data_IF_076395133910
#
_entry.id   IF_076395133910
#
_cell.length_a   1.000
_cell.length_b   1.000
_cell.length_c   1.000
_cell.angle_alpha   90.00
_cell.angle_beta   90.00
_cell.angle_gamma   90.00
#
_symmetry.space_group_name_H-M   'P 1'
#
loop_
_entity.id
_entity.type
_entity.pdbx_description
1 polymer ?
#
# COMPACT_ATOMS: atom_id res chain seq x y z
N UNK A 1 23.82 -11.54 -2.93
CA UNK A 1 22.36 -11.23 -2.93
C UNK A 1 22.31 -9.92 -3.78
N UNK A 2 21.16 -9.69 -4.55
CA UNK A 2 20.85 -8.18 -5.29
C UNK A 2 20.40 -8.09 -4.47
N UNK A 3 20.57 -6.32 -3.96
CA UNK A 3 19.68 -4.98 -3.33
C UNK A 3 18.38 -5.39 -4.18
N UNK A 4 17.62 -5.82 -4.03
CA UNK A 4 16.16 -5.83 -4.69
C UNK A 4 15.22 -4.82 -3.94
N UNK A 5 16.05 -3.99 -3.32
CA UNK A 5 14.99 -2.85 -3.14
C UNK A 5 14.69 -1.63 -4.03
N UNK A 6 16.17 -1.75 -4.63
CA UNK A 6 15.58 -1.16 -6.32
C UNK A 6 14.56 -1.63 -7.45
N UNK A 7 14.63 -2.60 -7.33
CA UNK A 7 13.39 -3.37 -8.26
C UNK A 7 12.08 -3.03 -7.46
N UNK A 8 12.36 -3.50 -5.96
CA UNK A 8 10.72 -3.20 -5.60
C UNK A 8 9.93 -1.46 -5.41
N UNK A 9 11.00 -0.53 -5.53
CA UNK A 9 10.90 0.75 -5.27
C UNK A 9 10.30 0.65 -7.24
N UNK A 10 10.85 0.57 -8.08
CA UNK A 10 10.97 0.64 -9.44
C UNK A 10 9.00 -0.55 -9.78
N UNK A 11 9.36 -1.39 -9.24
CA UNK A 11 7.98 -2.23 -9.17
C UNK A 11 6.99 -0.98 -8.58
N UNK A 12 6.59 -0.75 -7.64
CA UNK A 12 5.91 -0.16 -6.74
C UNK A 12 4.67 0.92 -7.85
N UNK A 13 6.18 1.85 -7.82
CA UNK A 13 5.96 3.08 -8.80
C UNK A 13 5.28 2.48 -10.45
N UNK A 14 5.34 1.37 -10.89
CA UNK A 14 5.59 1.10 -11.98
C UNK A 14 3.44 0.52 -11.59
N UNK A 15 3.43 -0.48 -11.28
CA UNK A 15 2.26 -1.39 -11.03
C UNK A 15 1.17 -0.91 -10.43
N UNK A 16 1.20 0.38 -9.58
CA UNK A 16 -0.28 0.99 -9.17
C UNK A 16 -1.46 0.03 -8.50
N UNK A 17 -0.72 -0.88 -8.46
CA UNK A 17 -1.59 -2.00 -7.26
C UNK A 17 -1.05 -2.99 -6.98
N UNK A 18 -0.99 -3.81 -6.14
CA UNK A 18 -0.24 -4.68 -5.51
C UNK A 18 -1.52 -5.97 -5.26
N UNK A 19 -0.57 -7.57 -4.70
CA UNK A 19 -1.36 -8.28 -4.06
C UNK A 19 -0.46 -8.49 -3.19
N UNK A 20 -1.77 -9.01 -1.81
CA UNK A 20 -1.34 -9.24 -0.86
C UNK A 20 -1.93 -10.56 -0.08
N UNK A 21 -0.54 -11.32 0.19
CA UNK A 21 -1.28 -12.58 0.35
C UNK A 21 -2.00 -12.78 1.87
N UNK A 22 -2.85 -12.50 2.44
CA UNK A 22 -3.97 -12.56 3.60
C UNK A 22 -4.62 -13.92 3.96
N UNK A 23 -5.73 -13.85 3.69
CA UNK A 23 -6.81 -15.10 4.36
C UNK A 23 -6.95 -15.92 2.64
N UNK A 24 -6.77 -14.89 2.09
CA UNK A 24 -6.45 -14.81 0.17
C UNK A 24 -5.93 -13.72 -0.64
N UNK A 25 -5.10 -14.21 -1.80
CA UNK A 25 -4.73 -13.13 -2.37
C UNK A 25 -5.76 -11.63 -2.39
N UNK A 26 -5.15 -10.45 -1.93
CA UNK A 26 -6.33 -8.92 -2.17
C UNK A 26 -5.03 -8.32 -3.20
N UNK A 27 -5.81 -7.75 -3.98
CA UNK A 27 -5.70 -6.82 -4.72
C UNK A 27 -5.96 -5.44 -4.29
N UNK A 28 -4.63 -4.39 -4.06
CA UNK A 28 -5.16 -3.77 -3.48
C UNK A 28 -3.81 -2.40 -4.50
N UNK A 29 -4.55 -1.11 -4.24
CA UNK A 29 -3.83 0.22 -5.28
C UNK A 29 -3.19 0.56 -3.87
N UNK A 30 -2.46 1.42 -3.55
CA UNK A 30 -1.04 1.96 -2.88
C UNK A 30 -0.28 2.92 -3.55
N UNK A 31 0.54 3.32 -2.33
CA UNK A 31 1.24 4.23 -2.81
C UNK A 31 2.82 4.51 -2.37
N UNK A 32 3.66 4.45 -2.92
CA UNK A 32 4.69 4.67 -2.50
C UNK A 32 5.77 5.71 -1.93
N UNK A 33 5.90 6.01 -0.94
CA UNK A 33 6.68 6.76 -0.13
C UNK A 33 7.97 6.44 0.76
N UNK A 34 8.82 6.93 0.64
CA UNK A 34 10.18 6.69 1.03
C UNK A 34 10.48 5.86 1.85
N UNK A 35 10.65 4.71 0.65
CA UNK A 35 11.35 3.31 0.36
C UNK A 35 10.30 2.62 1.11
N UNK A 36 8.66 2.71 1.71
CA UNK A 36 8.04 2.51 2.34
C UNK A 36 6.39 2.39 0.75
N UNK A 37 5.37 0.90 0.71
CA UNK A 37 4.62 0.94 0.48
C UNK A 37 3.28 1.25 1.57
N UNK A 38 2.42 2.01 1.19
CA UNK A 38 1.26 2.62 1.55
C UNK A 38 0.24 2.19 1.08
N UNK A 39 -0.63 1.90 2.16
CA UNK A 39 -2.16 1.39 1.42
C UNK A 39 -3.12 1.69 2.57
N UNK A 40 -4.42 1.87 2.40
CA UNK A 40 -5.46 2.70 3.19
C UNK A 40 -6.76 1.17 2.84
N UNK A 41 -7.45 0.71 4.26
CA UNK A 41 -8.22 -0.06 4.50
C UNK A 41 -9.48 0.36 5.36
N UNK A 42 -10.67 -0.55 5.21
CA UNK A 42 -12.05 -0.06 5.77
C UNK A 42 -12.74 1.66 5.36
N UNK A 43 -13.76 1.89 5.83
CA UNK A 43 -14.62 2.98 5.21
C UNK A 43 -15.35 2.15 3.73
N UNK A 44 -15.41 3.78 2.94
CA UNK A 44 -15.15 3.21 1.57
C UNK A 44 -14.08 2.82 0.79
N UNK A 45 -13.05 2.45 1.75
CA UNK A 45 -11.59 2.07 0.67
C UNK A 45 -11.90 0.70 0.40
N UNK A 46 -10.58 -0.10 0.03
CA UNK A 46 -10.63 -1.74 0.02
C UNK A 46 -10.70 -2.45 1.32
N UNK A 47 -11.16 -3.18 1.23
CA UNK A 47 -10.80 -4.14 2.61
C UNK A 47 -10.24 -4.78 2.62
N UNK A 48 -9.28 -5.29 3.41
CA UNK A 48 -7.68 -5.81 3.79
C UNK A 48 -7.77 -6.46 4.87
N UNK A 49 -9.17 -7.14 5.16
CA UNK A 49 -8.86 -7.85 6.82
C UNK A 49 -7.87 -8.64 7.59
N UNK A 50 -7.57 -8.37 8.49
CA UNK A 50 -6.49 -8.65 9.34
C UNK A 50 -5.02 -8.27 9.03
N UNK A 51 -4.86 -7.37 8.14
CA UNK A 51 -3.73 -6.83 7.62
C UNK A 51 -3.25 -6.13 8.72
N UNK A 52 -3.64 -5.11 9.68
CA UNK A 52 -3.33 -4.47 10.64
C UNK A 52 -2.82 -5.26 11.49
N UNK A 53 -3.65 -6.36 11.92
CA UNK A 53 -3.23 -7.51 13.01
C UNK A 53 -1.69 -8.54 12.03
N UNK A 54 -0.83 -7.81 11.01
CA UNK A 54 0.09 -8.89 10.98
C UNK A 54 1.57 -8.54 11.60
N UNK A 55 2.49 -8.72 11.86
CA UNK A 55 4.07 -8.54 11.93
C UNK A 55 4.62 -8.36 10.55
N UNK A 56 4.07 -9.16 9.50
CA UNK A 56 4.16 -9.15 8.32
C UNK A 56 3.47 -9.60 6.81
N UNK A 57 3.62 -9.37 5.49
CA UNK A 57 2.40 -9.87 4.66
C UNK A 57 3.54 -10.06 3.36
N UNK A 58 2.95 -11.34 2.33
CA UNK A 58 4.00 -11.43 1.25
C UNK A 58 2.85 -10.29 0.33
N UNK A 59 3.97 -10.07 -0.34
CA UNK A 59 3.42 -8.79 -1.15
C UNK A 59 3.55 -9.48 -3.07
N UNK A 60 3.21 -8.99 -3.89
CA UNK A 60 3.24 -9.55 -5.16
C UNK A 60 3.36 -8.12 -6.14
N UNK A 61 3.94 -7.81 -6.84
CA UNK A 61 3.63 -6.54 -8.07
C UNK A 61 4.17 -7.23 -9.48
N UNK A 62 3.14 -6.82 -10.33
CA UNK A 62 2.66 -7.28 -11.53
C UNK A 62 3.27 -6.23 -12.44
N UNK A 63 3.15 -5.95 -13.50
CA UNK A 63 3.02 -5.08 -14.54
C UNK A 63 1.71 -4.63 -15.14
N UNK A 64 1.77 -3.56 -15.62
CA UNK A 64 0.38 -2.74 -15.76
C UNK A 64 0.01 -3.53 -17.27
N UNK A 65 1.37 -3.38 -17.72
CA UNK A 65 0.95 -3.79 -19.35
C UNK A 65 0.86 -4.92 -20.02
N UNK A 66 1.46 -5.63 -19.02
CA UNK A 66 0.84 -7.52 -19.20
C UNK A 66 0.66 -8.42 -18.51
N UNK A 67 0.90 -7.93 -17.03
CA UNK A 67 0.38 -8.32 -16.07
C UNK A 67 1.27 -9.89 -15.77
N UNK A 68 2.78 -9.92 -16.26
CA UNK A 68 3.81 -10.39 -15.84
C UNK A 68 4.11 -10.31 -14.13
N UNK A 69 4.55 -10.92 -13.80
CA UNK A 69 5.19 -11.02 -11.97
C UNK A 69 6.37 -10.22 -12.38
N UNK A 70 6.66 -8.65 -11.32
CA UNK A 70 8.11 -7.84 -11.76
C UNK A 70 8.59 -8.52 -10.30
N UNK A 71 7.87 -8.61 -9.25
CA UNK A 71 8.73 -8.77 -8.10
C UNK A 71 7.94 -9.42 -6.97
N UNK A 72 8.21 -10.55 -6.23
CA UNK A 72 7.70 -10.74 -4.99
C UNK A 72 8.39 -10.44 -3.50
N UNK A 73 8.08 -10.38 -2.42
CA UNK A 73 8.97 -9.60 -1.19
C UNK A 73 8.26 -9.69 0.01
N UNK A 74 8.96 -10.22 1.42
CA UNK A 74 7.84 -10.40 2.35
C UNK A 74 7.61 -8.48 2.70
N UNK A 75 7.63 -8.26 3.48
CA UNK A 75 7.29 -6.65 4.28
C UNK A 75 6.97 -6.63 5.61
N UNK A 76 7.77 -5.54 6.52
CA UNK A 76 7.01 -5.52 8.09
C UNK A 76 5.93 -4.85 7.82
N UNK A 77 4.82 -4.58 8.57
CA UNK A 77 3.72 -4.71 9.03
C UNK A 77 3.61 -3.74 9.54
N UNK A 78 3.29 -2.27 9.62
CA UNK A 78 2.66 -1.04 10.71
C UNK A 78 1.66 -0.22 10.12
N UNK A 79 0.86 -0.20 11.37
CA UNK A 79 -0.46 1.02 11.20
C UNK A 79 0.34 2.15 11.23
N UNK A 80 0.32 2.88 10.68
CA UNK A 80 0.26 4.57 10.48
C UNK A 80 -0.45 5.58 11.37
N UNK A 81 0.14 6.49 12.21
CA UNK A 81 -0.16 7.42 12.86
C UNK A 81 -0.74 8.58 12.02
N UNK A 82 -2.03 8.45 11.21
CA UNK A 82 -1.96 9.20 10.39
C UNK A 82 -1.86 10.89 10.63
N UNK A 83 -1.98 11.45 11.64
CA UNK A 83 -1.94 12.89 12.23
C UNK A 83 -0.33 12.66 12.03
N UNK A 84 0.15 12.21 11.85
CA UNK A 84 2.02 12.28 12.32
C UNK A 84 2.66 12.23 10.89
N UNK A 85 2.03 11.53 10.00
CA UNK A 85 2.65 10.76 8.57
C UNK A 85 2.23 11.99 7.43
N UNK A 86 2.09 13.17 7.42
CA UNK A 86 1.36 14.16 6.73
C UNK A 86 1.83 13.91 5.21
N UNK A 87 3.07 13.53 4.78
CA UNK A 87 3.44 13.20 3.43
C UNK A 87 2.92 12.14 2.98
N UNK A 88 3.29 11.21 3.49
CA UNK A 88 2.69 9.64 2.94
C UNK A 88 1.65 9.76 2.60
N UNK A 89 0.31 10.34 3.39
CA UNK A 89 -0.89 10.86 3.46
C UNK A 89 -1.22 11.21 2.72
N UNK A 90 -0.38 12.43 2.02
CA UNK A 90 -0.47 13.48 0.93
C UNK A 90 -0.25 12.33 -0.64
N UNK A 91 0.86 11.69 -0.31
CA UNK A 91 0.93 10.92 -1.15
C UNK A 91 0.13 9.66 -1.88
N UNK A 92 -0.70 8.78 -0.64
CA UNK A 92 -1.72 8.22 -0.82
C UNK A 92 -2.81 8.71 -1.12
N UNK A 93 -3.19 9.87 -1.06
CA UNK A 93 -4.54 10.80 -1.50
C UNK A 93 -4.48 11.02 -3.01
N UNK A 94 -3.16 11.46 -3.33
CA UNK A 94 -2.94 10.99 -5.05
C UNK A 94 -3.26 10.10 -5.72
N UNK A 95 -2.86 8.87 -5.05
CA UNK A 95 -3.13 8.19 -5.73
C UNK A 95 -4.95 7.51 -5.70
N UNK A 96 -5.75 8.14 -5.18
CA UNK A 96 -6.73 7.96 -4.91
C UNK A 96 -7.82 8.55 -5.65
N UNK A 97 -7.34 8.19 -7.17
CA UNK A 97 -7.88 8.84 -8.16
C UNK A 97 -9.95 9.42 -8.56
N UNK A 98 -10.33 8.22 -7.81
CA UNK A 98 -11.48 8.04 -8.37
C UNK A 98 -12.49 8.36 -6.70
N UNK A 99 -11.91 9.26 -5.80
CA UNK A 99 -12.55 9.71 -5.08
C UNK A 99 -13.62 10.70 -5.06
N UNK A 100 -15.10 10.38 -4.14
CA UNK A 100 -15.78 10.85 -4.57
C UNK A 100 -15.68 12.52 -4.20
N UNK A 101 -15.25 12.63 -2.52
CA UNK A 101 -14.91 13.70 -2.13
C UNK A 101 -13.49 13.69 -1.94
N UNK A 102 -12.12 14.54 -2.83
CA UNK A 102 -11.02 14.27 -2.29
C UNK A 102 -10.53 15.31 -1.93
N UNK A 103 -11.59 16.25 -1.32
CA UNK A 103 -10.79 17.63 -0.35
C UNK A 103 -10.69 17.33 1.01
N UNK A 104 -12.34 16.50 1.37
CA UNK A 104 -12.15 15.96 2.52
C UNK A 104 -11.64 14.65 2.71
N UNK A 105 -10.14 13.79 1.50
CA UNK A 105 -10.63 12.50 1.67
C UNK A 105 -9.15 12.05 3.28
N UNK A 106 -8.59 12.86 3.54
CA UNK A 106 -7.83 12.62 4.40
C UNK A 106 -8.24 12.45 6.12
N UNK A 107 -8.88 13.48 6.27
CA UNK A 107 -9.50 13.70 7.60
C UNK A 107 -11.06 12.29 7.41
N UNK A 108 -11.66 12.20 6.41
CA UNK A 108 -12.60 10.37 5.93
C UNK A 108 -11.95 9.44 6.45
N UNK A 109 -10.36 9.34 6.25
CA UNK A 109 -9.59 8.19 6.42
C UNK A 109 -9.00 8.01 7.92
N UNK A 110 -9.09 9.54 8.31
CA UNK A 110 -8.53 9.45 9.84
C UNK A 110 -10.06 9.34 10.68
N UNK A 111 -11.17 9.05 10.33
CA UNK A 111 -12.11 8.38 11.31
C UNK A 111 -12.94 7.41 10.40
N UNK A 112 -12.72 6.71 9.58
CA UNK A 112 -13.50 5.91 8.77
C UNK A 112 -12.39 4.48 8.68
N UNK A 113 -10.80 5.01 8.56
CA UNK A 113 -9.76 3.82 8.08
C UNK A 113 -8.71 3.50 8.76
N UNK A 114 -7.86 2.43 8.32
CA UNK A 114 -6.57 2.07 9.16
C UNK A 114 -5.53 2.37 7.72
N UNK A 115 -4.73 3.40 8.14
CA UNK A 115 -3.31 3.54 7.04
C UNK A 115 -2.39 2.19 7.59
N UNK A 116 -1.88 1.27 6.34
CA UNK A 116 -0.87 0.75 6.76
C UNK A 116 0.37 0.77 6.08
N UNK A 117 1.62 0.65 6.68
CA UNK A 117 2.93 0.92 6.15
C UNK A 117 3.05 -0.45 6.37
N UNK A 118 4.26 -0.90 4.58
CA UNK A 118 4.55 -1.83 4.38
C UNK A 118 5.94 -1.75 3.97
N UNK A 119 6.98 -1.95 5.03
CA UNK A 119 7.75 -1.56 4.68
C UNK A 119 8.69 -2.65 4.20
N UNK A 120 9.40 -3.03 2.42
CA UNK A 120 10.24 -4.27 2.62
C UNK A 120 11.57 -4.52 3.35
N UNK A 121 11.48 -6.18 3.16
CA UNK A 121 12.22 -6.62 4.21
C UNK A 121 13.07 -7.31 3.24
N UNK A 122 14.62 -7.96 3.66
CA UNK A 122 15.78 -7.80 2.56
C UNK A 122 16.06 -9.17 1.82
#
# INVERSE_FOLDING_TARGET
MSDNTSAIEEGAKKSGILWLTLDRPRLAWHSWHDGSIYVVTGGEEQQLPGLDALDRVHVTLRSKDNGARLVEFDAAVSVVDQAAAGDAMAALAKERLNARDSEHLAERWARECTVVRLTPER
#
